data_IF_026372895807
#
_entry.id   IF_026372895807
#
_cell.length_a   1.000
_cell.length_b   1.000
_cell.length_c   1.000
_cell.angle_alpha   90.00
_cell.angle_beta   90.00
_cell.angle_gamma   90.00
#
_symmetry.space_group_name_H-M   'P 1'
#
loop_
_entity.id
_entity.type
_entity.pdbx_description
1 polymer ?
#
# COMPACT_ATOMS: atom_id res chain seq x y z
N UNK A 1 67.66 30.58 4.96
CA UNK A 1 66.38 31.14 3.69
C UNK A 1 65.64 29.58 3.22
N UNK A 2 66.62 29.01 2.96
CA UNK A 2 65.56 27.65 2.28
C UNK A 2 64.76 27.00 3.53
N UNK A 3 65.34 26.72 4.52
CA UNK A 3 64.39 26.10 5.59
C UNK A 3 63.01 26.76 6.11
N UNK A 4 63.06 28.41 6.33
CA UNK A 4 62.11 29.18 6.53
C UNK A 4 61.01 28.86 5.30
N UNK A 5 61.59 28.82 3.82
CA UNK A 5 60.74 28.64 2.93
C UNK A 5 59.66 27.42 2.27
N UNK A 6 60.79 26.34 2.89
CA UNK A 6 59.85 24.96 3.34
C UNK A 6 59.14 24.60 4.30
N UNK A 7 59.19 25.34 5.39
CA UNK A 7 58.12 25.76 6.43
C UNK A 7 56.75 25.90 5.79
N UNK A 8 56.96 27.27 5.46
CA UNK A 8 56.08 27.87 4.62
C UNK A 8 55.19 27.55 3.82
N UNK A 9 56.01 26.75 2.89
CA UNK A 9 54.95 25.77 1.92
C UNK A 9 54.33 24.89 2.80
N UNK A 10 54.92 23.70 3.77
CA UNK A 10 54.12 22.50 4.50
C UNK A 10 53.35 23.15 5.09
N UNK A 11 53.21 24.67 5.54
CA UNK A 11 52.22 25.19 5.93
C UNK A 11 51.15 25.25 5.08
N UNK A 12 51.44 25.72 4.25
CA UNK A 12 50.08 26.07 2.98
C UNK A 12 49.54 24.92 2.68
N UNK A 13 50.61 23.50 2.58
CA UNK A 13 49.86 22.48 1.90
C UNK A 13 49.28 21.70 3.00
N UNK A 14 49.54 22.01 4.55
CA UNK A 14 48.77 21.23 5.86
C UNK A 14 47.05 21.87 6.10
N UNK A 15 47.25 23.55 5.38
CA UNK A 15 46.43 24.27 5.42
C UNK A 15 44.93 24.04 4.36
N UNK A 16 45.76 23.62 2.95
CA UNK A 16 44.91 23.10 2.08
C UNK A 16 44.43 21.89 2.10
N UNK A 17 45.06 20.59 2.67
CA UNK A 17 44.61 19.13 2.86
C UNK A 17 43.58 19.33 3.97
N UNK A 18 43.69 20.38 5.09
CA UNK A 18 42.79 20.63 6.12
C UNK A 18 41.56 20.90 5.90
N UNK A 19 41.27 21.91 4.55
CA UNK A 19 40.48 22.45 3.81
C UNK A 19 39.59 21.82 2.94
N UNK A 20 40.54 21.09 1.98
CA UNK A 20 39.80 19.82 1.35
C UNK A 20 39.38 18.72 2.37
N UNK A 21 39.69 18.67 3.55
CA UNK A 21 39.23 17.13 4.40
C UNK A 21 37.78 18.07 4.78
N UNK A 22 37.84 19.09 5.28
CA UNK A 22 36.18 19.70 5.91
C UNK A 22 35.54 19.27 4.86
N UNK A 23 35.60 20.12 3.54
CA UNK A 23 34.70 19.79 2.88
C UNK A 23 34.15 18.96 1.91
N UNK A 24 34.97 17.79 1.91
CA UNK A 24 35.00 16.64 1.82
C UNK A 24 34.05 15.81 2.97
N UNK A 25 34.11 15.78 4.07
CA UNK A 25 33.28 16.12 4.97
C UNK A 25 31.48 16.17 5.01
N UNK A 26 31.68 17.38 4.81
CA UNK A 26 30.28 18.38 4.71
C UNK A 26 29.74 17.10 3.25
N UNK A 27 30.61 17.25 2.24
CA UNK A 27 30.09 16.26 0.95
C UNK A 27 29.43 15.78 1.17
N UNK A 28 30.49 14.44 2.26
CA UNK A 28 29.69 13.24 2.41
C UNK A 28 28.59 13.26 3.00
N UNK A 29 28.32 14.15 4.59
CA UNK A 29 27.12 14.42 5.09
C UNK A 29 26.02 14.39 4.15
N UNK A 30 26.61 15.26 3.44
CA UNK A 30 25.25 15.95 2.71
C UNK A 30 24.36 15.09 1.58
N UNK A 31 25.37 14.28 1.25
CA UNK A 31 25.08 13.42 -0.13
C UNK A 31 24.11 12.26 1.32
N UNK A 32 24.93 11.69 2.43
CA UNK A 32 23.61 10.70 2.78
C UNK A 32 22.51 11.49 3.73
N UNK A 33 22.76 12.41 4.07
CA UNK A 33 21.40 13.27 4.16
C UNK A 33 20.12 13.72 2.96
N UNK A 34 20.85 13.62 1.60
CA UNK A 34 20.39 13.69 0.68
C UNK A 34 19.71 12.30 0.00
N UNK A 35 20.36 11.29 0.40
CA UNK A 35 20.04 9.78 -0.11
C UNK A 35 18.80 9.52 1.15
N UNK A 36 18.99 9.47 2.30
CA UNK A 36 18.13 9.40 3.18
C UNK A 36 16.78 10.14 2.80
N UNK A 37 17.06 11.59 2.73
CA UNK A 37 15.43 12.15 2.40
C UNK A 37 14.54 11.63 1.27
N UNK A 38 15.43 11.33 0.40
CA UNK A 38 15.21 10.84 -1.23
C UNK A 38 14.10 9.34 -0.90
N UNK A 39 14.61 9.05 -0.09
CA UNK A 39 14.25 7.08 0.45
C UNK A 39 12.96 7.45 1.41
N UNK A 40 12.88 8.54 1.78
CA UNK A 40 11.55 9.18 2.88
C UNK A 40 10.69 9.38 2.25
N UNK A 41 11.01 10.47 1.06
CA UNK A 41 10.05 10.93 0.13
C UNK A 41 9.19 9.40 -0.32
N UNK A 42 10.13 8.68 -1.06
CA UNK A 42 10.04 7.86 -1.73
C UNK A 42 8.59 6.78 -1.09
N UNK A 43 9.12 6.50 -0.13
CA UNK A 43 8.50 5.70 1.20
C UNK A 43 7.29 6.31 1.68
N UNK A 44 6.90 7.24 1.40
CA UNK A 44 5.39 8.24 1.75
C UNK A 44 4.76 8.58 0.33
N UNK A 45 5.17 8.42 -0.42
CA UNK A 45 4.38 8.63 -1.98
C UNK A 45 4.27 6.70 -1.98
N UNK A 46 4.69 5.81 -1.75
CA UNK A 46 4.49 4.70 -2.00
C UNK A 46 3.12 4.14 -1.07
N UNK A 47 3.37 4.99 0.21
CA UNK A 47 2.30 4.49 1.10
C UNK A 47 0.95 5.33 1.08
N UNK A 48 1.38 6.82 0.84
CA UNK A 48 0.01 7.18 0.19
C UNK A 48 -0.40 6.95 -0.73
N UNK A 49 -0.06 6.27 -2.05
CA UNK A 49 -0.53 5.72 -3.09
C UNK A 49 -1.38 4.03 -2.37
N UNK A 50 -0.73 3.49 -1.74
CA UNK A 50 -1.07 2.48 -1.74
C UNK A 50 -2.53 2.61 0.06
N UNK A 51 -2.83 3.38 0.15
CA UNK A 51 -3.85 3.81 0.92
C UNK A 51 -5.09 4.93 0.36
N UNK A 52 -4.42 5.27 -0.59
CA UNK A 52 -5.35 5.91 -1.24
C UNK A 52 -6.06 5.00 -2.26
N UNK A 53 -5.50 3.97 -3.00
CA UNK A 53 -5.80 2.80 -3.79
C UNK A 53 -6.62 1.90 -2.71
N UNK A 54 -6.58 1.51 -2.21
CA UNK A 54 -7.29 0.97 -0.74
C UNK A 54 -9.11 2.14 -0.76
N UNK A 55 -8.60 3.17 0.08
CA UNK A 55 -9.77 4.08 0.03
C UNK A 55 -10.43 4.33 -0.94
N UNK A 56 -9.98 4.47 -2.17
CA UNK A 56 -10.67 4.40 -3.86
C UNK A 56 -11.44 3.06 -3.88
N UNK A 57 -10.80 1.99 -3.21
CA UNK A 57 -11.85 0.39 -4.14
C UNK A 57 -12.99 0.38 -2.68
N UNK A 58 -12.51 0.60 -1.58
CA UNK A 58 -13.62 0.26 -0.47
C UNK A 58 -14.85 1.48 -0.84
N UNK A 59 -14.37 2.74 -1.42
CA UNK A 59 -15.73 3.48 -1.43
C UNK A 59 -16.25 3.37 -3.21
N UNK A 60 -15.61 2.36 -4.31
CA UNK A 60 -16.25 2.19 -5.13
C UNK A 60 -17.19 0.81 -4.83
N UNK A 61 -16.33 -0.10 -4.53
CA UNK A 61 -17.34 -1.30 -3.64
C UNK A 61 -18.48 -1.04 -3.09
N UNK A 62 -18.83 0.02 -1.64
CA UNK A 62 -19.55 0.34 -1.31
C UNK A 62 -20.90 1.47 -2.23
N UNK A 63 -20.37 1.94 -3.23
CA UNK A 63 -21.37 2.69 -4.37
C UNK A 63 -21.77 1.42 -5.20
N UNK A 64 -21.17 0.85 -5.50
CA UNK A 64 -21.59 -0.30 -6.11
C UNK A 64 -23.02 -0.75 -5.20
N UNK A 65 -22.44 -1.27 -4.05
CA UNK A 65 -23.73 -1.88 -3.22
C UNK A 65 -24.80 -1.12 -3.27
N UNK A 66 -24.85 -0.20 -3.10
CA UNK A 66 -25.57 0.58 -2.63
C UNK A 66 -26.26 1.12 -3.78
N UNK A 67 -25.53 0.84 -5.42
CA UNK A 67 -26.52 1.88 -6.77
C UNK A 67 -27.61 -0.27 -6.57
N UNK A 68 -26.90 -0.98 -6.39
CA UNK A 68 -27.79 -2.32 -6.46
C UNK A 68 -29.18 -2.58 -5.91
N UNK A 69 -28.57 -1.92 -4.15
CA UNK A 69 -29.57 -1.50 -3.41
C UNK A 69 -30.93 -0.94 -3.63
N UNK A 70 -30.49 0.17 -4.72
CA UNK A 70 -31.93 1.34 -5.52
C UNK A 70 -32.04 0.14 -6.23
N UNK A 71 -31.20 -0.33 -7.11
CA UNK A 71 -32.10 -1.31 -8.75
C UNK A 71 -33.13 -1.70 -7.54
N UNK A 72 -32.97 -2.75 -6.86
CA UNK A 72 -33.75 -3.77 -5.82
C UNK A 72 -35.00 -2.90 -5.57
N UNK A 73 -34.86 -1.38 -4.88
CA UNK A 73 -35.89 -1.05 -4.15
C UNK A 73 -36.76 -0.30 -5.68
N UNK A 74 -36.21 -0.03 -6.42
CA UNK A 74 -36.92 0.46 -7.96
C UNK A 74 -37.53 -0.71 -8.54
N UNK A 75 -37.06 -1.92 -8.26
CA UNK A 75 -37.88 -3.21 -9.35
C UNK A 75 -39.11 -2.97 -8.24
N UNK A 76 -39.06 -3.62 -6.60
CA UNK A 76 -39.91 -3.83 -5.66
C UNK A 76 -40.86 -2.46 -5.96
N UNK A 77 -41.01 -1.33 -5.76
CA UNK A 77 -41.84 -0.32 -6.23
C UNK A 77 -42.69 -0.83 -7.71
N UNK A 78 -42.05 -0.79 -8.95
CA UNK A 78 -42.65 -1.18 -10.12
C UNK A 78 -43.28 -2.95 -9.84
N UNK A 79 -42.78 -3.56 -9.30
CA UNK A 79 -43.60 -5.06 -9.38
C UNK A 79 -44.92 -4.87 -8.41
N UNK A 80 -44.91 -3.32 -7.50
CA UNK A 80 -45.92 -3.49 -6.76
C UNK A 80 -47.29 -2.57 -8.13
N UNK A 81 -47.18 -2.33 -8.83
CA UNK A 81 -47.70 -1.68 -9.86
C UNK A 81 -47.85 -0.24 -9.84
N UNK A 82 -46.30 0.50 -9.41
CA UNK A 82 -45.86 1.82 -9.49
C UNK A 82 -45.78 1.37 -11.20
N UNK A 83 -45.87 3.12 -11.49
CA UNK A 83 -45.50 3.69 -12.89
C UNK A 83 -44.21 3.79 -12.72
N UNK A 84 -43.17 3.76 -13.87
CA UNK A 84 -41.83 4.75 -13.69
C UNK A 84 -42.14 6.08 -13.53
N UNK A 85 -42.88 6.87 -14.18
CA UNK A 85 -43.43 8.05 -13.87
C UNK A 85 -43.83 8.30 -12.18
N UNK A 86 -44.67 7.69 -11.42
CA UNK A 86 -44.75 7.51 -10.23
C UNK A 86 -43.81 7.59 -9.75
N UNK A 87 -42.57 6.39 -9.91
CA UNK A 87 -41.16 6.74 -8.85
C UNK A 87 -40.58 7.53 -9.10
N UNK A 88 -40.56 8.03 -10.84
CA UNK A 88 -39.48 9.28 -10.99
C UNK A 88 -40.08 10.44 -10.23
N UNK A 89 -41.04 10.64 -9.94
CA UNK A 89 -41.96 11.95 -8.99
C UNK A 89 -41.44 11.62 -7.65
N UNK A 90 -41.64 10.59 -7.29
CA UNK A 90 -41.49 9.92 -5.43
C UNK A 90 -39.92 9.92 -4.86
N UNK A 91 -39.26 9.60 -6.16
CA UNK A 91 -37.65 9.41 -5.66
C UNK A 91 -37.17 10.38 -6.28
N UNK A 92 -37.29 11.84 -7.04
CA UNK A 92 -36.65 12.73 -7.64
C UNK A 92 -35.79 12.46 -8.49
N UNK A 93 -35.86 10.87 -9.04
CA UNK A 93 -34.99 10.05 -10.14
C UNK A 93 -35.36 10.43 -11.63
N UNK A 94 -34.56 11.16 -12.65
CA UNK A 94 -34.73 11.13 -13.84
C UNK A 94 -35.46 10.07 -14.37
N UNK A 95 -36.77 9.80 -15.50
CA UNK A 95 -36.65 8.52 -15.86
C UNK A 95 -35.77 7.70 -16.77
N UNK A 96 -34.69 8.27 -17.13
CA UNK A 96 -33.89 8.04 -17.71
C UNK A 96 -32.87 6.77 -16.66
N UNK A 97 -32.31 7.79 -15.54
CA UNK A 97 -31.41 6.70 -14.61
C UNK A 97 -32.65 5.97 -14.01
N UNK A 98 -33.74 5.57 -13.93
CA UNK A 98 -34.75 4.43 -13.34
C UNK A 98 -34.73 3.26 -14.23
N UNK A 99 -34.67 3.76 -15.51
CA UNK A 99 -34.38 2.52 -16.18
C UNK A 99 -33.21 2.47 -16.67
N UNK A 100 -32.13 2.84 -16.59
CA UNK A 100 -30.33 2.69 -16.18
C UNK A 100 -29.91 1.36 -15.04
N UNK A 101 -30.91 2.07 -14.57
CA UNK A 101 -30.73 1.16 -12.91
C UNK A 101 -31.72 0.23 -13.04
N UNK A 102 -32.77 -0.49 -13.19
CA UNK A 102 -33.34 -1.40 -13.58
C UNK A 102 -32.72 -2.24 -14.41
N UNK A 103 -32.48 -1.52 -15.72
CA UNK A 103 -31.96 -2.66 -16.68
C UNK A 103 -30.27 -3.62 -16.54
N UNK A 104 -29.56 -2.71 -15.53
CA UNK A 104 -27.98 -3.02 -15.35
C UNK A 104 -28.79 -4.61 -14.37
N UNK A 105 -29.27 -4.04 -13.32
CA UNK A 105 -29.49 -5.54 -12.51
C UNK A 105 -30.39 -6.74 -13.29
N UNK A 106 -31.11 -6.43 -14.50
CA UNK A 106 -31.85 -8.00 -14.79
C UNK A 106 -30.87 -8.76 -15.19
N UNK A 107 -29.31 -8.53 -15.24
CA UNK A 107 -28.41 -9.25 -15.80
C UNK A 107 -27.83 -10.01 -14.93
N UNK A 108 -27.78 -9.77 -13.40
CA UNK A 108 -27.63 -9.81 -12.21
C UNK A 108 -28.56 -10.85 -11.58
N UNK A 109 -29.84 -10.37 -11.76
CA UNK A 109 -30.87 -11.71 -11.01
C UNK A 109 -30.82 -13.22 -11.33
N UNK A 110 -30.18 -13.29 -12.59
CA UNK A 110 -30.72 -14.97 -13.10
C UNK A 110 -29.39 -15.74 -12.20
N UNK A 111 -28.71 -15.48 -11.47
CA UNK A 111 -27.76 -16.02 -11.01
C UNK A 111 -27.96 -16.41 -9.03
N UNK A 112 -28.35 -15.77 -8.36
CA UNK A 112 -28.87 -15.89 -6.96
C UNK A 112 -29.94 -16.77 -6.62
N UNK A 113 -30.70 -17.89 -6.93
CA UNK A 113 -31.40 -18.97 -6.62
C UNK A 113 -30.72 -20.39 -6.53
N UNK A 114 -29.80 -20.54 -6.08
CA UNK A 114 -29.34 -21.42 -5.51
C UNK A 114 -28.47 -21.47 -4.05
N UNK A 115 -28.46 -21.03 -2.91
CA UNK A 115 -27.87 -22.17 -1.67
C UNK A 115 -28.43 -21.71 -0.58
N UNK A 116 -29.76 -22.38 -0.41
CA UNK A 116 -30.80 -22.41 0.53
C UNK A 116 -30.26 -24.23 0.60
N UNK A 117 -29.35 -24.36 1.20
CA UNK A 117 -29.01 -25.63 1.59
C UNK A 117 -27.90 -26.10 2.16
N UNK A 118 -27.35 -25.54 3.18
CA UNK A 118 -26.33 -26.39 3.82
C UNK A 118 -26.14 -26.33 5.40
N UNK A 119 -27.20 -26.31 5.98
CA UNK A 119 -27.45 -26.65 7.64
C UNK A 119 -26.34 -27.68 7.90
N UNK A 120 -25.30 -27.55 8.08
CA UNK A 120 -23.82 -28.70 8.08
C UNK A 120 -23.35 -28.22 9.45
N UNK A 121 -24.02 -28.64 10.74
CA UNK A 121 -23.66 -29.05 11.79
C UNK A 121 -21.98 -28.41 12.42
N UNK A 122 -22.19 -27.29 13.52
CA UNK A 122 -21.44 -27.43 14.39
C UNK A 122 -20.87 -28.71 14.86
N UNK A 123 -19.79 -28.69 14.80
CA UNK A 123 -18.49 -29.78 15.65
C UNK A 123 -17.98 -28.66 16.82
N UNK A 124 -17.71 -28.84 18.08
CA UNK A 124 -16.77 -28.25 19.14
C UNK A 124 -15.16 -28.88 18.02
N UNK A 125 -14.58 -28.22 18.09
CA UNK A 125 -13.15 -28.43 18.13
C UNK A 125 -12.25 -28.45 19.58
N UNK A 126 -12.09 -29.34 19.58
CA UNK A 126 -11.24 -29.66 21.33
C UNK A 126 -10.21 -29.26 21.09
N UNK A 127 -10.00 -28.29 22.23
CA UNK A 127 -8.72 -28.05 22.81
C UNK A 127 -7.62 -29.15 23.26
N UNK A 128 -6.54 -29.09 22.24
CA UNK A 128 -5.15 -29.94 22.32
C UNK A 128 -4.23 -29.21 22.53
N UNK A 129 -3.71 -29.39 23.90
CA UNK A 129 -2.59 -28.40 24.38
C UNK A 129 -1.51 -29.46 24.23
N UNK A 130 -0.03 -29.13 24.02
CA UNK A 130 0.98 -29.39 23.93
C UNK A 130 2.06 -29.12 22.80
N UNK A 131 2.77 -27.92 23.17
CA UNK A 131 4.28 -28.10 23.35
C UNK A 131 4.79 -28.82 22.14
N UNK A 132 5.72 -27.78 21.11
CA UNK A 132 6.91 -27.72 21.51
C UNK A 132 7.53 -26.08 21.11
N UNK A 133 8.39 -25.56 22.31
CA UNK A 133 9.27 -24.41 22.10
C UNK A 133 10.53 -24.71 21.17
N UNK A 134 10.36 -25.07 20.15
CA UNK A 134 12.27 -25.15 19.85
C UNK A 134 12.81 -23.79 19.24
N UNK A 135 13.54 -22.88 20.18
CA UNK A 135 14.67 -22.19 19.94
C UNK A 135 15.74 -22.13 19.55
N UNK A 136 15.83 -22.60 18.25
CA UNK A 136 17.80 -22.93 18.16
C UNK A 136 17.65 -23.62 16.74
N UNK A 137 19.10 -22.82 16.27
CA UNK A 137 19.50 -22.53 14.80
C UNK A 137 19.75 -21.06 14.26
N UNK A 138 20.40 -20.16 15.09
CA UNK A 138 21.31 -19.00 14.42
C UNK A 138 22.42 -19.67 13.56
N UNK A 139 21.70 -19.56 12.28
CA UNK A 139 23.32 -19.66 11.22
C UNK A 139 23.49 -18.04 11.06
N UNK A 140 24.34 -17.87 11.46
CA UNK A 140 25.67 -16.59 10.84
C UNK A 140 26.18 -16.67 9.95
N UNK A 141 26.41 -16.08 8.79
CA UNK A 141 26.88 -15.96 7.85
C UNK A 141 28.13 -16.08 7.44
N UNK A 142 29.24 -17.07 6.83
CA UNK A 142 30.77 -16.73 7.11
C UNK A 142 31.22 -16.22 5.89
N UNK A 143 31.56 -14.73 6.52
CA UNK A 143 32.69 -13.99 5.38
C UNK A 143 33.81 -14.25 5.60
N UNK A 144 35.03 -15.17 5.33
CA UNK A 144 35.58 -14.41 4.24
C UNK A 144 37.12 -14.34 5.22
N UNK A 145 37.76 -14.99 5.64
CA UNK A 145 39.65 -15.16 5.69
C UNK A 145 40.04 -15.43 4.98
N UNK A 146 41.45 -15.12 4.26
CA UNK A 146 42.36 -15.73 3.87
C UNK A 146 42.46 -15.61 2.09
N UNK A 147 43.21 -14.80 0.98
CA UNK A 147 44.36 -14.42 1.46
C UNK A 147 45.51 -15.32 1.23
N UNK A 148 45.51 -15.51 0.05
CA UNK A 148 46.80 -16.22 -0.14
C UNK A 148 47.46 -15.80 -1.70
N UNK A 149 49.16 -15.00 -1.24
CA UNK A 149 49.48 -14.48 -2.28
C UNK A 149 50.93 -15.20 -1.64
N UNK A 150 51.29 -16.08 -2.58
CA UNK A 150 53.08 -16.49 -2.94
C UNK A 150 52.65 -17.78 -3.51
N UNK A 151 53.20 -18.51 -4.72
CA UNK A 151 54.36 -17.84 -5.43
C UNK A 151 54.12 -17.60 -7.15
#
# INVERSE_FOLDING_TARGET
>A
MRYAAMRKAQEAKQRRDAERLVRERKVEQALAEFFEHTATVEQIEADTAAKLAKVTAVGEMKTQEASELVAVALRAMLELGETRTAVAELTGWSLAAIRDAVATNDYASDGHNQSAGRHGLVQPQDDDVGEDNDPDGGEAPYWREGGDWST
#
